data_IF_283457414782
#
_entry.id   IF_283457414782
#
_cell.length_a   1.000
_cell.length_b   1.000
_cell.length_c   1.000
_cell.angle_alpha   90.00
_cell.angle_beta   90.00
_cell.angle_gamma   90.00
#
_symmetry.space_group_name_H-M   'P 1'
#
loop_
_entity.id
_entity.type
_entity.pdbx_description
1 polymer ?
#
# COMPACT_ATOMS: atom_id res chain seq x y z
N UNK A 1 -5.38 -6.41 0.50
CA UNK A 1 -5.08 -4.98 1.11
C UNK A 1 -6.15 -4.11 0.60
N UNK A 2 -6.98 -3.14 1.66
CA UNK A 2 -8.08 -2.65 1.34
C UNK A 2 -7.54 -1.09 1.29
N UNK A 3 -8.44 -0.15 0.84
CA UNK A 3 -8.41 1.44 1.08
C UNK A 3 -9.55 2.23 0.66
N UNK A 4 -9.78 2.90 1.51
CA UNK A 4 -11.60 3.52 1.69
C UNK A 4 -10.81 5.01 1.41
N UNK A 5 -11.78 5.51 0.48
CA UNK A 5 -11.43 6.52 -0.81
C UNK A 5 -12.43 7.48 -0.92
N UNK A 6 -12.68 8.62 -0.39
CA UNK A 6 -13.54 9.65 -0.29
C UNK A 6 -13.10 11.07 -1.51
N UNK A 7 -13.89 11.17 -2.21
CA UNK A 7 -13.72 12.86 -3.11
C UNK A 7 -12.45 12.57 -3.98
N UNK A 8 -11.88 11.15 -4.14
CA UNK A 8 -10.29 10.73 -4.79
C UNK A 8 -9.17 10.69 -3.71
N UNK A 9 -9.42 10.90 -2.52
CA UNK A 9 -8.38 10.95 -1.65
C UNK A 9 -8.58 9.85 -0.37
N UNK A 10 -7.57 9.11 -0.21
CA UNK A 10 -7.53 7.79 1.21
C UNK A 10 -7.19 8.34 2.21
N UNK A 11 -8.87 8.08 2.34
CA UNK A 11 -9.19 8.41 3.92
C UNK A 11 -8.57 7.60 4.99
N UNK A 12 -8.29 6.18 3.96
CA UNK A 12 -8.05 4.90 5.43
C UNK A 12 -7.25 3.88 4.28
N UNK A 13 -6.43 3.07 5.07
CA UNK A 13 -5.97 1.94 4.68
C UNK A 13 -5.22 0.91 4.88
N UNK A 14 -5.88 -0.53 5.19
CA UNK A 14 -4.64 -1.45 5.61
C UNK A 14 -4.34 -2.36 4.90
N UNK A 15 -3.25 -3.35 4.83
CA UNK A 15 -1.92 -4.74 4.52
C UNK A 15 -2.42 -5.04 5.19
N UNK A 16 -2.39 -6.31 5.16
CA UNK A 16 -1.84 -7.42 6.09
C UNK A 16 -0.99 -8.75 5.84
N UNK A 17 -0.07 -8.68 6.32
CA UNK A 17 1.08 -9.71 5.77
C UNK A 17 0.85 -11.01 6.10
N UNK A 18 0.42 -11.87 4.40
CA UNK A 18 0.29 -12.99 4.41
C UNK A 18 1.36 -13.98 4.50
N UNK A 19 2.74 -13.51 4.22
CA UNK A 19 3.54 -14.37 3.95
C UNK A 19 3.54 -15.53 5.20
N UNK A 20 3.80 -16.88 4.77
CA UNK A 20 4.46 -17.74 5.89
C UNK A 20 6.18 -18.01 5.66
N UNK A 21 6.58 -17.56 5.27
CA UNK A 21 8.39 -17.19 5.14
C UNK A 21 8.74 -16.14 6.20
N UNK A 22 9.37 -16.20 7.58
CA UNK A 22 9.64 -15.79 8.76
C UNK A 22 10.36 -14.20 7.77
N UNK A 23 11.03 -14.31 6.84
CA UNK A 23 11.97 -13.11 6.97
C UNK A 23 10.98 -12.32 5.73
N UNK A 24 10.45 -12.66 5.01
CA UNK A 24 9.69 -11.98 3.97
C UNK A 24 8.40 -11.61 4.80
N UNK A 25 7.92 -12.31 6.40
CA UNK A 25 6.75 -11.53 7.35
C UNK A 25 7.34 -10.48 8.07
N UNK A 26 8.49 -10.29 8.35
CA UNK A 26 9.66 -9.70 8.68
C UNK A 26 8.98 -8.34 7.51
N UNK A 27 10.09 -7.88 6.93
CA UNK A 27 9.55 -7.10 5.88
C UNK A 27 8.09 -6.64 5.32
N UNK A 28 7.02 -7.18 5.68
CA UNK A 28 6.31 -6.95 5.43
C UNK A 28 5.33 -6.11 6.71
N UNK A 29 5.62 -6.90 7.84
CA UNK A 29 5.44 -5.81 9.18
C UNK A 29 6.14 -4.60 9.16
N UNK A 30 7.56 -4.24 8.79
CA UNK A 30 8.20 -3.26 8.29
C UNK A 30 7.39 -2.40 7.64
N UNK A 31 6.67 -2.87 6.55
CA UNK A 31 6.43 -2.06 5.62
C UNK A 31 4.67 -1.41 5.95
N UNK A 32 3.88 -2.63 7.21
CA UNK A 32 2.91 -2.24 7.51
C UNK A 32 2.94 -0.77 8.60
N UNK A 33 4.04 -1.25 9.40
CA UNK A 33 4.28 -0.06 10.10
C UNK A 33 4.61 1.42 10.18
N UNK A 34 4.94 1.49 8.70
CA UNK A 34 5.35 2.28 8.02
C UNK A 34 4.59 3.67 6.99
N UNK A 35 4.15 2.23 6.72
CA UNK A 35 3.03 2.82 4.61
C UNK A 35 1.98 3.54 5.24
N UNK A 36 1.18 3.79 6.46
CA UNK A 36 0.23 4.60 6.53
C UNK A 36 0.35 5.69 6.37
N UNK A 37 1.06 6.80 6.63
CA UNK A 37 1.81 7.99 6.57
C UNK A 37 1.87 8.38 5.35
N UNK A 38 2.42 7.81 4.57
CA UNK A 38 2.91 8.34 3.25
C UNK A 38 1.61 8.02 1.73
N UNK A 39 0.64 7.37 2.37
CA UNK A 39 -0.51 6.73 1.52
C UNK A 39 -2.07 7.78 1.83
N UNK A 40 -2.49 7.93 3.24
CA UNK A 40 -3.65 8.71 4.19
C UNK A 40 -3.28 9.97 3.76
N UNK A 41 -4.26 10.45 2.94
CA UNK A 41 -5.01 12.20 2.44
C UNK A 41 -3.87 11.84 1.05
N UNK A 42 -3.44 11.07 0.37
CA UNK A 42 -2.63 10.98 -0.93
C UNK A 42 -4.23 10.73 -1.76
N UNK A 43 -4.24 11.65 -3.15
CA UNK A 43 -4.97 10.96 -4.46
C UNK A 43 -4.74 9.79 -4.35
N UNK A 44 -5.76 8.93 -4.89
CA UNK A 44 -5.29 7.77 -5.57
C UNK A 44 -5.35 7.06 -6.78
N UNK A 45 -5.30 8.31 -7.64
CA UNK A 45 -4.26 8.73 -9.08
C UNK A 45 -3.13 9.06 -9.00
N UNK A 46 -2.94 9.55 -7.89
CA UNK A 46 -1.01 10.05 -8.22
C UNK A 46 -0.34 9.09 -7.04
N UNK A 47 -0.81 8.31 -6.30
CA UNK A 47 -0.11 7.68 -4.79
C UNK A 47 1.03 6.26 -5.56
N UNK A 48 2.17 6.50 -5.24
CA UNK A 48 3.57 5.53 -5.76
C UNK A 48 4.31 5.53 -4.32
N UNK A 49 4.32 4.07 -3.82
CA UNK A 49 5.04 3.99 -2.86
C UNK A 49 6.81 3.77 -3.38
N UNK A 50 7.68 4.27 -2.64
CA UNK A 50 9.02 3.59 -3.16
C UNK A 50 9.48 3.09 -2.55
N UNK A 51 11.05 3.37 -1.67
CA UNK A 51 11.20 2.19 -0.65
C UNK A 51 10.49 2.59 0.73
N UNK A 52 10.07 1.48 1.88
CA UNK A 52 9.78 2.16 3.05
C UNK A 52 10.27 1.25 3.67
N UNK A 53 11.09 1.76 5.17
CA UNK A 53 11.78 0.98 5.76
C UNK A 53 12.84 0.10 5.49
N UNK A 54 13.10 0.24 4.28
CA UNK A 54 14.56 -0.80 3.49
C UNK A 54 13.94 -1.73 2.80
N UNK A 55 12.21 -2.21 2.78
CA UNK A 55 11.42 -2.85 1.66
C UNK A 55 11.27 -2.22 0.44
N UNK A 56 11.81 -3.27 -0.68
CA UNK A 56 11.89 -2.61 -2.00
C UNK A 56 10.30 -3.56 -2.59
N UNK A 57 10.62 -4.69 -2.15
CA UNK A 57 9.24 -5.75 -2.62
C UNK A 57 8.29 -5.29 -2.51
N UNK A 58 7.77 -5.21 -0.97
CA UNK A 58 6.50 -4.66 -0.51
C UNK A 58 5.95 -3.63 -1.39
N UNK A 59 6.44 -2.22 -1.24
CA UNK A 59 6.25 -1.23 -2.20
C UNK A 59 5.67 -1.95 -3.25
N UNK A 60 6.77 -2.40 -3.94
CA UNK A 60 6.20 -2.74 -5.04
C UNK A 60 4.86 -3.74 -5.24
N UNK A 61 4.41 -4.67 -4.56
CA UNK A 61 3.26 -5.36 -4.94
C UNK A 61 2.14 -4.58 -4.07
N UNK A 62 2.39 -3.60 -3.43
CA UNK A 62 1.62 -2.28 -2.92
C UNK A 62 1.01 -1.50 -4.06
N UNK A 63 2.06 -1.29 -5.09
CA UNK A 63 1.88 -0.22 -6.10
C UNK A 63 1.32 -1.14 -7.34
N UNK A 64 1.29 -2.65 -7.51
CA UNK A 64 0.70 -3.42 -8.55
C UNK A 64 -0.76 -3.08 -8.00
N UNK A 65 -1.20 -3.73 -6.70
CA UNK A 65 -2.33 -3.26 -6.91
C UNK A 65 -2.88 -2.27 -6.64
N UNK A 66 -2.69 -1.15 -6.42
CA UNK A 66 -2.99 0.01 -7.17
C UNK A 66 -3.62 0.16 -8.24
N UNK A 67 -2.48 -0.26 -9.26
CA UNK A 67 -2.94 -0.26 -10.75
C UNK A 67 -4.59 -0.69 -10.75
N UNK A 68 -4.64 -1.90 -10.22
CA UNK A 68 -6.57 -2.62 -10.26
C UNK A 68 -7.25 -1.91 -9.62
N UNK A 69 -7.05 -1.63 -8.43
CA UNK A 69 -7.78 -0.70 -7.53
C UNK A 69 -8.25 0.74 -8.03
N UNK A 70 -7.71 0.95 -9.10
CA UNK A 70 -7.53 2.25 -10.08
C UNK A 70 -8.40 1.96 -11.24
N UNK A 71 -7.90 0.78 -11.62
CA UNK A 71 -9.05 0.43 -12.95
C UNK A 71 -10.54 -0.29 -12.46
N UNK A 72 -10.41 -0.50 -11.04
CA UNK A 72 -11.81 -1.02 -10.81
C UNK A 72 -12.76 0.51 -10.30
N UNK A 73 -11.82 1.54 -9.83
CA UNK A 73 -12.77 2.59 -9.14
C UNK A 73 -12.91 3.74 -10.60
N UNK A 74 -12.37 3.23 -11.58
CA UNK A 74 -11.74 3.95 -13.49
C UNK A 74 -11.79 5.42 -12.98
N UNK A 75 -10.39 5.56 -12.26
CA UNK A 75 -9.47 6.98 -11.89
C UNK A 75 -8.15 6.08 -12.03
#
# INVERSE_FOLDING_TARGET
>A
MTLTVANDVITDATVDATSTNPASKQWQLFFIDNYKPLVVGKKLSDLKLSNVSGSSLTPKGFNDALVDIRAEAKV
#
